data_IF_703739707707
#
_entry.id   IF_703739707707
#
_cell.length_a   1.000
_cell.length_b   1.000
_cell.length_c   1.000
_cell.angle_alpha   90.00
_cell.angle_beta   90.00
_cell.angle_gamma   90.00
#
_symmetry.space_group_name_H-M   'P 1'
#
loop_
_entity.id
_entity.type
_entity.pdbx_description
1 polymer ?
#
# COMPACT_ATOMS: atom_id res chain seq x y z
N UNK A 1 -2.92 19.60 3.47
CA UNK A 1 -2.73 19.14 1.73
C UNK A 1 -3.08 17.97 1.85
N UNK A 2 -3.83 17.45 1.07
CA UNK A 2 -4.73 16.36 0.71
C UNK A 2 -3.48 15.49 0.58
N UNK A 3 -3.98 14.09 0.95
CA UNK A 3 -2.78 12.82 1.04
C UNK A 3 -3.31 11.88 0.58
N UNK A 4 -2.60 11.13 -0.59
CA UNK A 4 -3.33 9.79 -1.35
C UNK A 4 -2.11 8.97 -0.45
N UNK A 5 -3.13 7.92 -0.19
CA UNK A 5 -1.77 6.59 0.76
C UNK A 5 -2.07 5.26 -0.48
N UNK A 6 -1.38 5.02 -1.10
CA UNK A 6 -1.62 3.71 -1.93
C UNK A 6 -1.28 2.30 -1.35
N UNK A 7 -0.63 2.27 0.06
CA UNK A 7 -1.60 0.67 1.11
C UNK A 7 -1.19 1.19 2.07
N UNK A 8 -2.61 0.63 2.42
CA UNK A 8 -2.98 0.33 4.17
C UNK A 8 -3.79 -0.70 4.27
N UNK A 9 -3.21 -1.40 5.44
CA UNK A 9 -3.75 -3.15 5.73
C UNK A 9 -5.19 -2.63 6.98
N UNK A 10 -5.77 -1.61 6.44
CA UNK A 10 -6.87 -1.75 7.27
C UNK A 10 -7.18 -2.68 8.11
N UNK A 11 -8.03 -3.07 6.91
CA UNK A 11 -8.96 -4.46 7.07
C UNK A 11 -8.00 -5.74 8.15
N UNK A 12 -6.77 -5.76 7.79
CA UNK A 12 -6.09 -6.75 8.65
C UNK A 12 -5.85 -6.15 10.01
N UNK A 13 -5.84 -4.87 10.43
CA UNK A 13 -5.55 -4.32 11.73
C UNK A 13 -6.63 -4.45 12.41
N UNK A 14 -8.09 -4.27 11.63
CA UNK A 14 -8.76 -4.45 12.33
C UNK A 14 -9.68 -5.75 12.39
N UNK A 15 -9.35 -6.97 12.06
CA UNK A 15 -9.59 -8.34 12.38
C UNK A 15 -8.80 -9.59 13.21
N UNK A 16 -7.46 -9.08 12.38
CA UNK A 16 -6.45 -10.02 12.73
C UNK A 16 -5.80 -9.11 14.37
N UNK A 17 -5.63 -8.19 14.27
CA UNK A 17 -5.32 -7.15 15.71
C UNK A 17 -5.95 -6.42 16.50
N UNK A 18 -7.34 -7.03 16.13
CA UNK A 18 -8.61 -6.87 17.14
C UNK A 18 -8.72 -5.30 16.90
N UNK A 19 -8.34 -4.19 16.51
CA UNK A 19 -8.15 -2.74 16.19
C UNK A 19 -9.38 -2.15 15.94
N UNK A 20 -10.38 -1.45 16.60
CA UNK A 20 -11.18 -0.68 16.26
C UNK A 20 -10.64 0.58 15.90
N UNK A 21 -10.50 0.84 14.63
CA UNK A 21 -10.25 1.76 13.84
C UNK A 21 -10.83 3.33 13.81
N UNK A 22 -11.99 3.46 14.73
CA UNK A 22 -12.56 4.42 14.58
C UNK A 22 -12.33 5.19 16.28
N UNK A 23 -11.18 4.45 17.21
CA UNK A 23 -10.56 5.05 17.93
C UNK A 23 -9.60 6.05 17.63
N UNK A 24 -8.85 6.56 18.54
CA UNK A 24 -7.64 7.12 18.13
C UNK A 24 -6.38 6.15 18.51
N UNK A 25 -5.61 5.92 17.80
CA UNK A 25 -4.16 5.74 17.93
C UNK A 25 -3.84 5.22 19.07
N UNK A 26 -3.84 6.61 20.10
CA UNK A 26 -3.18 6.58 21.31
C UNK A 26 -4.20 5.56 22.35
N UNK A 27 -5.09 5.45 22.24
CA UNK A 27 -6.77 4.63 22.59
C UNK A 27 -6.12 3.33 22.31
N UNK A 28 -5.97 2.63 21.28
CA UNK A 28 -5.94 1.86 20.90
C UNK A 28 -4.79 0.73 21.16
N UNK A 29 -3.16 1.77 21.28
CA UNK A 29 -2.25 1.19 22.38
C UNK A 29 -2.70 0.86 23.54
N UNK A 30 -3.27 2.12 24.20
CA UNK A 30 -3.73 1.97 25.79
C UNK A 30 -4.25 0.24 25.66
N UNK A 31 -5.35 0.15 24.73
CA UNK A 31 -6.19 -1.05 24.52
C UNK A 31 -4.93 -2.55 24.31
N UNK A 32 -3.86 -1.77 24.24
CA UNK A 32 -3.10 -3.45 23.92
C UNK A 32 -1.99 -3.23 24.89
N UNK A 33 -2.15 -2.17 26.03
CA UNK A 33 -0.97 -2.07 27.09
C UNK A 33 -0.31 -3.25 27.57
N UNK A 34 0.26 -4.13 27.94
CA UNK A 34 0.64 -5.38 28.23
C UNK A 34 -0.01 -6.79 27.47
N UNK A 35 -0.51 -6.68 26.23
CA UNK A 35 -0.46 -7.82 25.52
C UNK A 35 1.16 -7.84 24.65
N UNK A 36 1.88 -8.93 23.83
CA UNK A 36 2.74 -9.18 23.34
C UNK A 36 2.16 -9.29 22.02
N UNK A 37 3.68 -8.82 20.64
CA UNK A 37 3.48 -9.21 19.84
C UNK A 37 4.14 -8.18 19.06
N UNK A 38 4.45 -8.01 17.68
CA UNK A 38 5.05 -7.25 16.77
C UNK A 38 3.65 -6.13 16.53
N UNK A 39 4.30 -4.98 16.54
CA UNK A 39 3.34 -3.88 16.15
C UNK A 39 2.11 -3.33 17.19
N UNK A 40 2.12 -4.69 17.96
CA UNK A 40 1.51 -4.88 19.44
C UNK A 40 1.74 -3.15 20.32
N UNK A 41 0.35 -2.56 21.06
CA UNK A 41 0.93 -1.13 21.71
C UNK A 41 1.66 -0.25 20.73
N UNK A 42 1.42 -0.10 19.55
CA UNK A 42 2.80 0.29 18.84
C UNK A 42 1.63 1.07 17.48
N UNK A 43 0.49 0.68 17.04
CA UNK A 43 -0.30 1.06 15.88
C UNK A 43 0.14 2.77 15.37
N UNK A 44 0.23 2.91 14.30
CA UNK A 44 0.34 4.57 13.83
C UNK A 44 -0.98 5.35 13.21
N UNK A 45 -1.59 3.94 12.61
CA UNK A 45 -2.91 4.34 11.46
C UNK A 45 -4.32 4.40 12.44
N UNK A 46 -5.05 4.94 12.19
CA UNK A 46 -6.32 5.31 12.72
C UNK A 46 -7.50 6.09 11.97
N UNK A 47 -8.71 6.04 11.89
CA UNK A 47 -9.53 7.03 10.99
C UNK A 47 -9.46 8.57 12.08
N UNK A 48 -9.42 8.99 13.31
CA UNK A 48 -9.10 10.23 13.42
C UNK A 48 -8.07 10.87 12.88
N UNK A 49 -6.70 10.34 13.19
CA UNK A 49 -5.24 10.16 12.47
C UNK A 49 -5.57 10.74 11.00
N UNK A 50 -5.96 9.98 9.96
CA UNK A 50 -6.01 10.20 8.85
C UNK A 50 -6.71 11.14 8.43
N UNK A 51 -7.64 11.39 9.08
CA UNK A 51 -8.53 12.63 8.79
C UNK A 51 -7.76 14.02 9.46
N UNK A 52 -6.67 13.71 10.67
CA UNK A 52 -5.67 15.19 11.15
C UNK A 52 -5.03 15.40 10.15
N UNK A 53 -4.15 14.38 9.63
CA UNK A 53 -3.03 14.35 8.19
C UNK A 53 -3.45 14.46 7.30
N UNK A 54 -5.10 15.11 6.63
CA UNK A 54 -5.54 14.92 5.38
C UNK A 54 -5.56 13.60 4.76
N UNK A 55 -5.21 12.34 5.34
CA UNK A 55 -5.30 11.33 4.37
C UNK A 55 -5.97 11.36 3.89
N UNK A 56 -6.73 11.83 3.00
CA UNK A 56 -8.35 11.33 2.63
C UNK A 56 -8.53 10.29 1.52
N UNK A 57 -7.52 9.85 0.91
CA UNK A 57 -7.43 8.76 0.09
C UNK A 57 -6.69 7.40 0.47
N UNK A 58 -7.51 6.56 0.25
CA UNK A 58 -6.03 5.31 -0.13
C UNK A 58 -6.44 4.31 -0.50
N UNK A 59 -5.50 3.44 -0.85
CA UNK A 59 -5.38 2.01 -1.16
C UNK A 59 -6.06 1.11 -0.31
N UNK A 60 -6.98 0.92 0.27
CA UNK A 60 -7.08 -0.46 1.17
C UNK A 60 -7.44 -1.79 0.58
N UNK A 61 -6.52 -2.24 1.51
CA UNK A 61 -5.88 -3.97 0.89
C UNK A 61 -7.03 -5.10 2.20
N UNK A 62 -6.80 -5.90 1.11
CA UNK A 62 -6.89 -7.52 1.73
C UNK A 62 -5.42 -8.31 1.29
N UNK A 63 -5.51 -8.78 2.61
CA UNK A 63 -4.53 -9.83 2.48
C UNK A 63 -4.84 -10.79 3.26
N UNK A 64 -4.42 -12.09 2.42
CA UNK A 64 -4.48 -13.87 3.02
C UNK A 64 -4.11 -14.50 1.89
N UNK A 65 -2.66 -14.83 2.96
CA UNK A 65 -1.95 -15.43 1.76
C UNK A 65 -2.40 -17.41 2.39
N UNK A 66 -1.69 -18.32 1.60
CA UNK A 66 -1.30 -19.55 1.42
C UNK A 66 -0.11 -20.26 1.73
N UNK A 67 0.06 -20.77 3.11
CA UNK A 67 1.14 -21.06 2.78
C UNK A 67 1.45 -22.29 3.79
N UNK A 68 2.04 -23.35 3.38
CA UNK A 68 2.27 -24.46 3.84
C UNK A 68 2.73 -24.47 5.42
N UNK A 69 2.68 -24.43 6.29
CA UNK A 69 3.35 -24.12 7.70
C UNK A 69 2.55 -22.91 8.68
N UNK A 70 2.97 -23.50 9.65
CA UNK A 70 2.38 -22.16 10.90
C UNK A 70 3.16 -20.70 10.51
N UNK A 71 2.37 -20.30 10.25
CA UNK A 71 2.96 -18.60 10.16
C UNK A 71 1.72 -17.81 10.92
N UNK A 72 2.20 -16.69 11.40
CA UNK A 72 1.02 -16.17 12.35
C UNK A 72 0.50 -15.29 12.42
N UNK A 73 0.38 -14.55 11.42
CA UNK A 73 -0.82 -13.61 10.33
C UNK A 73 -0.75 -13.34 9.05
N UNK A 74 -1.97 -13.52 8.80
CA UNK A 74 -2.55 -13.58 7.37
C UNK A 74 -2.20 -14.58 6.49
N UNK A 75 -1.80 -16.04 7.03
CA UNK A 75 -1.76 -17.04 6.24
C UNK A 75 -3.02 -18.08 6.77
N UNK A 76 -3.36 -19.02 5.40
CA UNK A 76 -4.68 -19.95 5.71
C UNK A 76 -3.56 -21.13 4.88
N UNK A 77 -4.45 -22.61 5.73
CA UNK A 77 -3.92 -23.58 4.90
C UNK A 77 -4.40 -24.15 3.58
N UNK A 78 -5.39 -23.10 3.11
CA UNK A 78 -6.35 -23.37 1.28
C UNK A 78 -6.62 -22.26 1.32
N UNK A 79 -6.93 -21.67 -0.31
CA UNK A 79 -7.40 -20.90 -0.94
C UNK A 79 -8.66 -20.54 -0.95
N UNK A 80 -9.63 -22.08 -0.08
CA UNK A 80 -11.27 -21.41 0.45
C UNK A 80 -10.83 -20.68 1.37
N UNK A 81 -9.67 -21.06 2.66
CA UNK A 81 -9.65 -20.51 3.76
C UNK A 81 -9.28 -19.30 3.89
N UNK A 82 -8.25 -18.59 3.01
CA UNK A 82 -7.66 -17.44 2.65
C UNK A 82 -8.84 -16.58 1.28
N UNK A 83 -10.01 -16.77 1.29
CA UNK A 83 -11.06 -16.52 0.48
C UNK A 83 -12.04 -16.17 1.26
N UNK A 84 -12.16 -17.36 2.40
CA UNK A 84 -13.36 -16.53 3.77
C UNK A 84 -12.85 -15.25 4.36
N UNK A 85 -11.76 -15.60 4.54
CA UNK A 85 -10.69 -14.25 4.95
C UNK A 85 -11.07 -12.86 4.73
N UNK A 86 -10.69 -13.20 2.54
CA UNK A 86 -11.00 -12.08 2.47
C UNK A 86 -12.37 -11.36 2.06
N UNK A 87 -13.40 -12.33 2.01
CA UNK A 87 -15.09 -11.92 2.60
C UNK A 87 -15.31 -11.00 3.66
N UNK A 88 -14.65 -11.61 4.94
CA UNK A 88 -14.23 -11.41 6.22
C UNK A 88 -14.07 -9.66 5.79
N UNK A 89 -12.93 -9.43 5.91
CA UNK A 89 -11.84 -8.40 5.19
C UNK A 89 -13.09 -7.20 4.52
N UNK A 90 -13.25 -7.77 3.15
CA UNK A 90 -14.92 -7.06 2.87
C UNK A 90 -15.84 -6.79 3.19
N UNK A 91 -16.53 -7.62 3.98
CA UNK A 91 -17.35 -6.87 5.35
C UNK A 91 -17.36 -5.98 6.00
N UNK A 92 -16.15 -6.27 6.40
CA UNK A 92 -15.42 -4.59 7.64
C UNK A 92 -15.77 -3.29 6.82
N UNK A 93 -14.92 -3.48 5.52
CA UNK A 93 -14.95 -1.74 4.84
C UNK A 93 -17.00 -2.13 4.54
N UNK A 94 -17.07 -3.03 4.06
CA UNK A 94 -18.84 -2.35 4.15
C UNK A 94 -19.04 -2.00 5.57
N UNK A 95 -19.05 -2.43 6.10
CA UNK A 95 -19.40 -1.90 7.49
C UNK A 95 -19.23 -0.86 7.99
N UNK A 96 -18.08 -0.26 7.42
CA UNK A 96 -17.01 1.05 7.95
C UNK A 96 -17.80 2.29 6.74
N UNK A 97 -18.55 1.82 5.83
CA UNK A 97 -19.48 2.07 4.69
C UNK A 97 -20.35 2.89 5.44
N UNK A 98 -21.07 1.73 6.15
CA UNK A 98 -22.60 1.87 6.27
C UNK A 98 -22.51 2.61 7.62
N UNK A 99 -21.30 2.80 8.60
CA UNK A 99 -21.21 3.60 9.39
C UNK A 99 -20.52 4.83 9.12
N UNK A 100 -20.32 5.49 7.92
CA UNK A 100 -20.31 6.73 7.22
C UNK A 100 -18.83 7.08 7.40
N UNK A 101 -17.51 5.81 8.16
CA UNK A 101 -16.15 6.23 8.02
C UNK A 101 -15.73 6.34 6.99
N UNK A 102 -15.65 5.06 6.01
CA UNK A 102 -15.22 4.55 4.63
C UNK A 102 -16.14 4.87 3.47
N UNK A 103 -15.61 5.28 2.35
CA UNK A 103 -16.54 5.05 0.99
C UNK A 103 -15.61 4.57 0.10
N UNK A 104 -16.28 3.09 -0.66
CA UNK A 104 -15.64 3.05 -2.00
C UNK A 104 -15.65 3.68 -2.95
N UNK A 105 -14.38 3.51 -3.77
CA UNK A 105 -14.36 4.08 -5.20
C UNK A 105 -13.91 2.89 -6.35
N UNK A 106 -15.01 2.77 -7.13
CA UNK A 106 -15.03 1.87 -8.14
C UNK A 106 -15.08 2.38 -9.54
N UNK A 107 -15.10 3.68 -9.53
CA UNK A 107 -15.57 3.72 -10.66
C UNK A 107 -14.99 5.61 -11.16
N UNK A 108 -14.41 6.12 -11.89
CA UNK A 108 -13.98 7.96 -12.23
C UNK A 108 -14.99 8.97 -11.33
N UNK A 109 -16.47 8.36 -11.29
CA UNK A 109 -17.35 9.28 -10.80
C UNK A 109 -17.39 9.13 -8.94
N UNK A 110 -16.87 7.85 -8.54
CA UNK A 110 -16.50 8.04 -7.13
C UNK A 110 -15.35 8.96 -6.32
N UNK A 111 -14.24 8.87 -7.43
CA UNK A 111 -13.15 9.38 -7.37
C UNK A 111 -13.30 10.85 -7.47
N UNK A 112 -13.81 11.35 -8.34
CA UNK A 112 -13.83 12.94 -8.47
C UNK A 112 -15.17 13.26 -7.55
N UNK A 113 -16.31 12.85 -7.05
CA UNK A 113 -16.37 13.34 -5.50
C UNK A 113 -15.48 12.88 -4.57
N UNK A 114 -14.80 11.95 -4.33
CA UNK A 114 -14.19 12.19 -3.05
C UNK A 114 -13.11 13.04 -3.30
N UNK A 115 -12.41 13.49 -3.95
CA UNK A 115 -11.72 14.93 -4.34
C UNK A 115 -12.17 16.14 -4.34
N UNK A 116 -13.32 16.10 -4.48
CA UNK A 116 -14.03 17.56 -4.36
C UNK A 116 -14.33 17.23 -2.90
N UNK A 117 -14.81 16.17 -2.37
CA UNK A 117 -14.97 16.15 -0.98
C UNK A 117 -14.06 16.81 0.44
N UNK A 118 -12.55 16.51 -0.56
CA UNK A 118 -11.60 16.50 0.59
C UNK A 118 -10.95 17.98 0.56
N UNK A 119 -11.40 18.45 -0.92
CA UNK A 119 -11.00 19.82 -1.48
C UNK A 119 -12.04 21.12 -0.92
N UNK A 120 -12.84 20.45 -0.45
CA UNK A 120 -13.71 21.72 -0.47
C UNK A 120 -13.74 22.87 0.97
N UNK A 121 -12.79 22.66 1.35
CA UNK A 121 -12.24 23.51 2.69
C UNK A 121 -13.00 23.25 3.39
N UNK A 122 -13.99 22.70 4.13
CA UNK A 122 -14.60 22.14 5.60
C UNK A 122 -13.97 21.37 6.23
N UNK A 123 -14.32 21.09 7.52
CA UNK A 123 -12.96 20.57 8.38
C UNK A 123 -13.31 19.16 8.42
N UNK A 124 -12.52 18.83 8.47
CA UNK A 124 -11.93 16.99 7.91
C UNK A 124 -12.66 16.04 8.97
N UNK A 125 -13.02 16.51 10.33
CA UNK A 125 -13.33 15.62 11.09
C UNK A 125 -14.49 14.11 11.26
N UNK A 126 -15.53 14.71 10.39
CA UNK A 126 -16.12 13.88 9.62
C UNK A 126 -16.53 13.42 8.61
N UNK A 127 -15.70 13.67 7.64
CA UNK A 127 -15.41 13.34 6.55
C UNK A 127 -15.14 11.74 6.32
N UNK A 128 -15.91 11.06 5.39
CA UNK A 128 -15.29 9.60 5.16
C UNK A 128 -14.22 9.89 4.25
N UNK A 129 -12.74 8.31 4.28
CA UNK A 129 -11.97 8.32 3.73
C UNK A 129 -12.10 7.52 2.76
N UNK A 130 -12.23 7.90 1.23
CA UNK A 130 -11.89 7.37 0.10
C UNK A 130 -11.06 6.02 -0.04
N UNK A 131 -11.87 5.23 -0.41
CA UNK A 131 -10.99 3.80 -0.71
C UNK A 131 -11.05 3.41 -2.09
N UNK A 132 -9.89 2.75 -2.37
CA UNK A 132 -9.63 1.85 -3.72
C UNK A 132 -9.61 0.41 -2.98
N UNK A 133 -10.18 -0.75 -3.50
CA UNK A 133 -10.09 -1.93 -2.64
C UNK A 133 -8.93 -2.39 -3.70
N UNK A 134 -7.80 -3.11 -3.16
CA UNK A 134 -6.90 -3.76 -3.07
C UNK A 134 -6.98 -5.43 -2.88
N UNK A 135 -6.03 -5.99 -3.56
CA UNK A 135 -5.62 -7.41 -3.15
C UNK A 135 -4.07 -7.94 -2.57
N UNK A 136 -3.53 -7.91 -1.83
CA UNK A 136 -1.82 -7.78 -1.80
C UNK A 136 -1.81 -9.70 -1.50
N UNK A 137 -1.38 -10.04 -2.50
CA UNK A 137 -1.08 -11.36 -2.98
C UNK A 137 -2.34 -12.12 -3.32
N UNK A 138 -2.11 -12.90 -4.22
CA UNK A 138 -3.71 -13.42 -5.21
C UNK A 138 -4.26 -14.87 -4.38
N UNK A 139 -3.44 -15.16 -3.48
CA UNK A 139 -3.73 -16.65 -2.74
C UNK A 139 -5.09 -17.28 -2.49
N UNK A 140 -5.92 -15.91 -2.16
CA UNK A 140 -7.46 -16.42 -1.96
C UNK A 140 -8.29 -16.05 -3.24
N UNK A 141 -7.77 -15.77 -4.41
CA UNK A 141 -7.94 -16.12 -5.54
C UNK A 141 -8.02 -17.43 -6.25
N UNK A 142 -8.86 -18.03 -6.06
CA UNK A 142 -9.32 -19.97 -6.05
C UNK A 142 -9.39 -20.50 -7.46
N UNK A 143 -9.22 -19.84 -8.78
CA UNK A 143 -9.18 -20.19 -9.87
C UNK A 143 -8.83 -18.88 -10.27
N UNK A 144 -8.72 -18.51 -11.81
CA UNK A 144 -8.66 -17.44 -12.64
C UNK A 144 -10.14 -16.63 -12.96
N UNK A 145 -10.54 -17.72 -13.38
CA UNK A 145 -12.07 -17.27 -13.59
C UNK A 145 -12.95 -16.80 -12.31
N UNK A 146 -12.16 -16.85 -11.10
CA UNK A 146 -12.57 -16.55 -9.84
C UNK A 146 -12.35 -14.94 -9.51
N UNK A 147 -11.80 -14.17 -10.01
CA UNK A 147 -11.04 -13.30 -10.37
C UNK A 147 -12.58 -12.12 -10.96
N UNK A 148 -13.01 -12.53 -11.76
CA UNK A 148 -14.51 -11.66 -12.57
C UNK A 148 -14.84 -11.41 -11.09
N UNK A 149 -15.93 -12.34 -10.08
CA UNK A 149 -16.24 -12.41 -9.00
C UNK A 149 -15.98 -10.80 -8.03
N UNK A 150 -14.07 -11.23 -7.67
CA UNK A 150 -13.81 -10.38 -6.65
C UNK A 150 -13.92 -8.90 -7.29
N UNK A 151 -13.75 -9.19 -8.67
CA UNK A 151 -14.19 -7.26 -9.46
C UNK A 151 -15.44 -7.18 -9.28
N UNK A 152 -16.40 -7.76 -9.97
CA UNK A 152 -17.74 -7.44 -9.49
C UNK A 152 -17.90 -6.98 -8.10
N UNK A 153 -17.14 -7.68 -6.77
CA UNK A 153 -16.98 -7.12 -5.66
C UNK A 153 -16.30 -5.90 -5.29
N UNK A 154 -16.00 -5.30 -6.16
CA UNK A 154 -15.30 -3.74 -6.25
C UNK A 154 -13.61 -4.34 -6.29
N UNK A 155 -12.82 -5.10 -6.16
CA UNK A 155 -11.69 -5.08 -6.25
C UNK A 155 -11.00 -4.28 -7.38
N UNK A 156 -10.12 -3.41 -7.70
CA UNK A 156 -9.82 -2.79 -8.74
C UNK A 156 -8.26 -2.61 -8.61
N UNK A 157 -7.56 -2.86 -7.73
CA UNK A 157 -5.91 -3.27 -7.81
C UNK A 157 -5.60 -4.84 -7.48
N UNK A 158 -4.83 -5.03 -7.96
CA UNK A 158 -4.15 -6.34 -6.83
C UNK A 158 -2.97 -6.73 -7.39
N UNK A 159 -1.47 -7.01 -6.74
CA UNK A 159 -0.67 -7.57 -6.30
C UNK A 159 -0.66 -9.33 -6.38
N UNK A 160 0.00 -9.85 -7.71
CA UNK A 160 -0.11 -11.50 -7.51
C UNK A 160 0.54 -12.66 -6.48
N UNK A 161 1.65 -11.61 -5.99
CA UNK A 161 2.51 -12.06 -4.64
C UNK A 161 2.63 -11.06 -3.46
N UNK A 162 3.02 -12.05 -2.63
CA UNK A 162 3.62 -10.92 -1.19
C UNK A 162 4.66 -11.78 -0.95
N UNK A 163 4.95 -12.62 0.05
CA UNK A 163 5.97 -13.25 0.29
C UNK A 163 6.38 -14.86 0.31
N UNK A 164 7.38 -15.38 -0.07
CA UNK A 164 7.68 -16.60 -0.57
C UNK A 164 6.86 -17.30 -1.64
N UNK A 165 6.62 -18.34 -1.59
CA UNK A 165 5.44 -19.24 -2.90
C UNK A 165 4.48 -18.49 -2.72
N UNK A 166 3.87 -17.91 -3.71
CA UNK A 166 2.32 -17.72 -3.79
C UNK A 166 1.91 -18.90 -4.82
N UNK A 167 0.20 -18.71 -4.86
CA UNK A 167 -0.37 -19.49 -5.68
C UNK A 167 0.07 -19.03 -7.23
N UNK A 168 -0.03 -18.00 -7.78
CA UNK A 168 0.50 -17.49 -8.85
C UNK A 168 1.59 -16.45 -8.83
N UNK A 169 2.30 -16.80 -8.36
CA UNK A 169 3.31 -15.93 -8.51
C UNK A 169 4.42 -16.04 -7.19
N UNK A 170 5.95 -15.33 -7.51
CA UNK A 170 7.00 -15.72 -6.65
C UNK A 170 6.93 -14.22 -6.12
N UNK A 171 7.15 -14.13 -4.47
CA UNK A 171 7.48 -12.73 -3.96
C UNK A 171 8.89 -12.70 -3.93
N UNK A 172 9.24 -11.57 -3.57
CA UNK A 172 10.59 -10.72 -3.74
C UNK A 172 11.82 -11.53 -3.10
N UNK A 173 11.67 -12.59 -1.90
CA UNK A 173 12.17 -13.18 -1.28
C UNK A 173 12.33 -14.24 -2.03
N UNK A 174 11.75 -14.82 -3.43
CA UNK A 174 12.00 -15.83 -3.97
C UNK A 174 12.80 -15.61 -5.51
N UNK A 175 13.30 -16.39 -6.17
CA UNK A 175 14.37 -16.57 -7.92
C UNK A 175 13.38 -17.62 -8.53
N UNK A 176 12.88 -16.71 -9.27
CA UNK A 176 11.91 -17.14 -10.99
C UNK A 176 10.92 -16.24 -11.34
N UNK A 177 10.53 -16.42 -12.56
CA UNK A 177 9.37 -16.17 -13.41
C UNK A 177 7.59 -16.43 -12.95
N UNK A 178 6.90 -15.98 -13.32
CA UNK A 178 5.60 -16.00 -13.18
C UNK A 178 5.32 -18.00 -13.71
N UNK A 179 4.95 -18.66 -12.88
CA UNK A 179 3.89 -20.01 -13.34
C UNK A 179 2.90 -19.52 -14.44
N UNK A 180 2.36 -20.57 -15.21
CA UNK A 180 1.65 -20.79 -16.14
C UNK A 180 0.46 -20.03 -15.55
N UNK A 181 -0.35 -20.68 -14.59
CA UNK A 181 -1.92 -19.50 -13.79
C UNK A 181 -1.50 -18.93 -13.69
N UNK A 182 0.12 -18.13 -13.75
CA UNK A 182 0.33 -16.91 -12.73
C UNK A 182 0.26 -15.73 -14.12
N UNK A 183 0.63 -15.93 -15.33
CA UNK A 183 0.61 -15.67 -16.67
C UNK A 183 -0.63 -15.25 -17.01
N UNK A 184 -1.72 -16.66 -16.88
CA UNK A 184 -3.20 -16.42 -16.74
C UNK A 184 -4.16 -15.52 -16.13
N UNK A 185 -3.70 -15.34 -15.03
CA UNK A 185 -4.01 -14.12 -13.77
C UNK A 185 -3.86 -12.96 -14.64
N UNK A 186 -2.60 -12.87 -14.75
CA UNK A 186 -1.80 -11.44 -14.96
C UNK A 186 -2.68 -10.77 -16.68
N UNK A 187 -3.23 -11.72 -17.58
CA UNK A 187 -3.88 -12.03 -18.56
C UNK A 187 -5.62 -11.33 -17.87
N UNK A 188 -6.06 -12.25 -17.22
CA UNK A 188 -7.13 -11.88 -16.73
C UNK A 188 -7.13 -10.95 -16.26
N UNK A 189 -6.52 -10.37 -15.49
CA UNK A 189 -6.19 -8.75 -14.55
C UNK A 189 -6.07 -7.71 -16.11
N UNK A 190 -5.66 -7.68 -16.96
CA UNK A 190 -5.73 -6.91 -18.27
C UNK A 190 -7.44 -6.89 -18.83
N UNK A 191 -7.57 -8.00 -18.86
CA UNK A 191 -8.98 -8.34 -19.61
C UNK A 191 -9.94 -7.56 -18.93
N UNK A 192 -9.75 -7.51 -17.91
CA UNK A 192 -10.84 -7.11 -16.57
C UNK A 192 -10.34 -5.28 -16.70
N UNK A 193 -9.54 -4.64 -16.91
CA UNK A 193 -8.70 -3.15 -16.74
C UNK A 193 -9.01 -2.91 -15.15
N UNK A 194 -8.40 -4.18 -14.89
CA UNK A 194 -7.44 -4.24 -13.24
C UNK A 194 -6.15 -3.27 -13.43
N UNK A 195 -5.87 -2.82 -11.79
CA UNK A 195 -4.43 -2.68 -12.10
C UNK A 195 -3.61 -3.28 -11.48
N UNK A 196 -2.83 -3.40 -11.77
CA UNK A 196 -1.40 -5.05 -11.19
C UNK A 196 -0.71 -3.49 -10.86
N UNK A 197 -0.60 -4.65 -9.96
CA UNK A 197 0.14 -3.80 -8.44
C UNK A 197 2.15 -4.50 -8.27
N UNK A 198 2.95 -4.54 -9.01
CA UNK A 198 4.04 -5.16 -8.99
C UNK A 198 4.91 -5.04 -8.19
N UNK A 199 4.87 -4.42 -6.56
CA UNK A 199 5.20 -4.51 -5.45
C UNK A 199 4.58 -6.28 -5.19
N UNK A 200 5.68 -6.69 -4.34
CA UNK A 200 6.36 -7.76 -3.47
C UNK A 200 6.97 -8.54 -4.72
N UNK A 201 6.46 -8.85 -6.01
CA UNK A 201 6.99 -9.90 -7.11
C UNK A 201 8.45 -9.62 -7.00
N UNK A 202 8.90 -11.37 -7.36
CA UNK A 202 10.40 -11.61 -7.75
C UNK A 202 10.43 -10.62 -9.00
N UNK A 203 12.39 -10.10 -9.03
CA UNK A 203 12.15 -10.10 -9.87
C UNK A 203 11.82 -10.53 -11.74
N UNK A 204 11.92 -11.82 -11.52
CA UNK A 204 11.69 -12.53 -12.68
C UNK A 204 10.20 -12.24 -12.88
N UNK A 205 9.32 -12.53 -11.90
CA UNK A 205 8.09 -12.41 -12.17
C UNK A 205 7.49 -10.89 -12.17
N UNK A 206 8.26 -9.88 -11.69
CA UNK A 206 8.63 -8.37 -12.32
C UNK A 206 8.16 -8.28 -13.71
N UNK A 207 9.59 -9.02 -14.26
CA UNK A 207 9.30 -8.68 -15.59
C UNK A 207 8.54 -9.60 -16.60
N UNK A 208 8.28 -10.54 -16.64
CA UNK A 208 6.89 -11.54 -16.65
C UNK A 208 5.49 -11.20 -17.24
N UNK A 209 5.29 -10.15 -15.60
CA UNK A 209 4.39 -9.60 -15.77
C UNK A 209 4.05 -8.20 -16.28
N UNK A 210 5.26 -7.58 -16.53
CA UNK A 210 5.31 -6.26 -17.64
C UNK A 210 5.36 -6.72 -18.98
N UNK A 211 5.61 -7.85 -19.53
CA UNK A 211 5.30 -7.69 -20.38
C UNK A 211 4.25 -8.57 -21.26
N UNK A 212 3.55 -9.11 -20.30
CA UNK A 212 2.02 -9.53 -20.44
C UNK A 212 1.00 -8.83 -20.29
N UNK A 213 1.26 -7.78 -19.42
CA UNK A 213 0.36 -6.97 -19.22
C UNK A 213 -0.02 -5.62 -19.85
N UNK A 214 -0.81 -5.02 -20.43
CA UNK A 214 -0.77 -3.50 -21.22
C UNK A 214 -1.53 -2.55 -20.58
N UNK A 215 -2.36 -2.94 -19.43
CA UNK A 215 -3.16 -1.99 -18.51
C UNK A 215 -2.25 -1.05 -17.50
N UNK A 216 -3.18 -0.72 -16.77
CA UNK A 216 -2.55 0.45 -15.71
C UNK A 216 -1.56 -0.13 -15.04
N UNK A 217 -0.11 0.04 -14.63
CA UNK A 217 0.56 -0.82 -13.39
C UNK A 217 0.71 0.37 -12.63
N UNK A 218 1.05 0.16 -11.17
CA UNK A 218 1.82 0.59 -10.17
C UNK A 218 2.71 0.08 -9.06
N UNK A 219 3.57 0.47 -8.63
CA UNK A 219 4.02 -0.17 -6.94
C UNK A 219 3.37 0.56 -6.39
N UNK A 220 2.63 0.25 -5.19
CA UNK A 220 1.46 0.36 -4.30
C UNK A 220 3.09 1.02 -2.80
N UNK A 221 3.91 0.19 -3.05
CA UNK A 221 4.49 0.69 -1.41
C UNK A 221 6.26 -0.06 -1.50
N UNK A 222 6.92 0.42 -2.08
CA UNK A 222 7.91 0.21 -2.34
C UNK A 222 9.17 1.04 -2.60
N UNK A 223 10.58 1.09 -2.21
CA UNK A 223 11.96 1.97 -2.06
C UNK A 223 12.62 1.61 -3.37
N UNK A 224 13.45 2.49 -3.18
CA UNK A 224 15.18 2.01 -4.39
C UNK A 224 16.19 1.03 -3.75
N UNK A 225 16.33 0.34 -4.67
CA UNK A 225 17.35 -0.88 -4.19
C UNK A 225 19.34 -0.36 -4.41
N UNK A 226 19.24 0.85 -5.05
CA UNK A 226 20.24 1.43 -4.62
C UNK A 226 20.39 2.30 -3.62
N UNK A 227 19.37 2.83 -2.58
CA UNK A 227 20.03 3.09 -1.48
C UNK A 227 20.05 1.98 -0.33
N UNK A 228 19.07 0.89 -0.49
CA UNK A 228 18.94 -0.27 0.73
C UNK A 228 18.78 -1.35 -0.44
N UNK A 229 19.89 -2.07 -0.84
CA UNK A 229 20.15 -3.59 -0.99
C UNK A 229 19.62 -4.45 -0.56
N UNK A 230 18.21 -4.45 -1.18
CA UNK A 230 17.54 -5.73 -0.91
C UNK A 230 16.25 -5.94 -2.15
N UNK A 231 16.25 -7.64 -2.32
CA UNK A 231 14.87 -7.76 -3.45
C UNK A 231 13.75 -6.70 -3.25
N UNK A 232 13.44 -6.73 -1.96
CA UNK A 232 12.43 -6.28 -1.61
C UNK A 232 12.22 -4.19 -2.48
N UNK A 233 13.08 -4.29 -2.73
CA UNK A 233 13.46 -2.79 -3.22
C UNK A 233 13.39 -2.71 -4.88
N UNK A 234 13.10 -1.78 -5.67
CA UNK A 234 13.23 -1.89 -6.95
C UNK A 234 14.51 -1.45 -7.63
N UNK A 235 15.31 -2.24 -8.45
CA UNK A 235 16.40 -1.52 -9.11
C UNK A 235 16.30 -0.17 -9.85
N UNK A 236 17.39 0.21 -10.13
CA UNK A 236 17.09 1.23 -11.51
C UNK A 236 16.96 1.05 -12.69
N UNK A 237 16.71 0.04 -13.36
CA UNK A 237 15.87 -0.80 -14.27
C UNK A 237 14.65 -1.18 -14.24
N UNK A 238 14.44 -1.54 -13.13
CA UNK A 238 12.95 -1.40 -12.75
C UNK A 238 11.95 -0.65 -12.64
N UNK A 239 12.59 0.83 -11.88
CA UNK A 239 12.26 2.07 -11.96
C UNK A 239 11.76 2.57 -13.35
N UNK A 240 13.19 2.64 -13.90
CA UNK A 240 12.93 3.16 -15.37
C UNK A 240 12.18 2.45 -16.11
N UNK A 241 11.89 1.22 -15.92
CA UNK A 241 10.62 0.04 -16.67
C UNK A 241 9.15 1.06 -16.34
N UNK A 242 8.83 0.92 -14.85
CA UNK A 242 7.86 1.41 -14.49
C UNK A 242 7.59 2.92 -15.28
N UNK A 243 8.23 3.57 -15.16
CA UNK A 243 8.83 5.03 -15.68
C UNK A 243 7.94 5.17 -17.00
N UNK A 244 8.53 4.50 -17.82
CA UNK A 244 8.28 4.32 -19.53
C UNK A 244 6.71 3.67 -19.32
N UNK A 245 5.83 2.81 -18.34
CA UNK A 245 4.32 2.56 -18.23
C UNK A 245 4.09 3.40 -17.66
N UNK A 246 4.51 4.93 -17.52
CA UNK A 246 3.60 5.90 -16.83
C UNK A 246 3.18 5.72 -15.58
N UNK A 247 3.93 4.71 -15.00
CA UNK A 247 3.82 3.67 -13.38
C UNK A 247 4.07 4.97 -12.17
N UNK A 248 3.36 4.92 -11.21
CA UNK A 248 3.63 5.34 -9.65
C UNK A 248 4.59 4.93 -8.76
N UNK A 249 5.23 5.29 -7.97
CA UNK A 249 6.03 4.25 -6.96
C UNK A 249 5.50 4.93 -5.63
N UNK A 250 4.87 4.51 -4.97
CA UNK A 250 4.59 4.87 -3.59
C UNK A 250 5.39 4.41 -2.57
N UNK A 251 6.25 5.26 -1.82
CA UNK A 251 7.25 5.49 -1.20
C UNK A 251 7.08 4.53 0.54
N UNK A 252 7.55 3.79 0.95
CA UNK A 252 7.32 3.03 2.28
C UNK A 252 7.96 3.66 3.22
N UNK A 253 7.34 3.53 4.04
CA UNK A 253 7.45 3.82 5.68
C UNK A 253 8.12 2.48 6.87
N UNK A 254 8.11 1.80 6.15
CA UNK A 254 8.98 0.63 7.01
C UNK A 254 10.63 0.73 6.77
N UNK A 255 10.92 0.83 8.29
CA UNK A 255 12.30 1.42 8.57
C UNK A 255 13.74 0.34 7.51
N UNK A 256 13.17 -0.57 7.91
CA UNK A 256 14.16 -1.55 6.67
C UNK A 256 14.03 -1.61 5.47
N UNK A 257 13.50 -0.78 4.78
CA UNK A 257 13.18 -0.35 3.32
C UNK A 257 13.96 0.90 3.71
N UNK A 258 13.49 2.02 4.57
CA UNK A 258 14.37 3.31 4.52
C UNK A 258 16.03 3.55 4.64
N UNK A 259 16.74 2.71 5.25
CA UNK A 259 18.13 2.48 5.85
C UNK A 259 18.21 1.35 4.92
N UNK A 260 20.11 1.08 5.05
CA UNK A 260 20.95 -0.19 4.68
C UNK A 260 21.26 -0.31 6.64
N UNK A 261 21.30 -1.85 6.66
CA UNK A 261 21.74 -2.28 7.67
C UNK A 261 20.73 -2.11 9.09
N UNK A 262 19.34 -2.37 8.59
CA UNK A 262 18.19 -2.75 9.74
C UNK A 262 18.22 -3.81 9.78
N UNK A 263 18.10 -4.36 11.20
CA UNK A 263 18.21 -5.34 11.58
C UNK A 263 16.96 -5.69 12.44
N UNK A 264 15.64 -6.39 11.47
CA UNK A 264 14.42 -6.81 11.79
C UNK A 264 14.08 -7.33 13.29
N UNK A 265 13.72 -6.82 14.05
CA UNK A 265 13.54 -7.45 15.60
C UNK A 265 14.21 -6.84 16.59
N UNK A 266 15.59 -5.75 15.74
CA UNK A 266 16.50 -5.88 16.81
C UNK A 266 16.82 -4.53 17.04
N UNK A 267 17.02 -3.80 15.63
CA UNK A 267 17.20 -2.84 15.45
C UNK A 267 15.94 -1.71 15.48
N UNK A 268 16.28 -0.55 16.72
CA UNK A 268 15.17 0.36 16.60
C UNK A 268 15.34 1.85 16.16
N UNK A 269 14.26 2.58 15.65
CA UNK A 269 14.44 3.85 14.89
C UNK A 269 15.63 5.11 16.08
N UNK A 270 15.62 4.77 17.09
CA UNK A 270 16.24 5.32 17.93
C UNK A 270 17.72 5.23 17.85
N UNK A 271 17.65 4.17 17.62
CA UNK A 271 19.23 3.30 18.09
C UNK A 271 19.88 4.04 16.75
N UNK A 272 19.49 4.37 15.21
CA UNK A 272 19.83 4.76 14.11
C UNK A 272 19.41 6.27 13.73
N UNK A 273 18.58 6.94 14.68
CA UNK A 273 18.14 8.53 14.46
C UNK A 273 17.68 8.27 13.09
N UNK A 274 16.79 7.24 12.72
CA UNK A 274 15.85 7.35 11.32
C UNK A 274 14.40 8.46 11.48
N UNK A 275 15.01 9.56 10.92
CA UNK A 275 13.60 10.50 10.77
C UNK A 275 13.13 10.28 9.36
N UNK A 276 11.97 10.69 9.44
CA UNK A 276 10.63 10.67 7.72
C UNK A 276 11.26 11.19 7.07
N UNK A 277 11.91 12.06 7.27
CA UNK A 277 12.81 12.78 5.62
C UNK A 277 13.79 12.39 5.22
N UNK A 278 13.95 11.18 5.78
CA UNK A 278 14.45 9.76 4.94
C UNK A 278 13.99 9.15 3.61
N UNK A 279 12.78 9.41 4.03
CA UNK A 279 12.11 9.29 2.58
C UNK A 279 12.12 9.44 1.22
N UNK A 280 12.40 11.24 1.41
CA UNK A 280 12.33 12.36 0.74
C UNK A 280 14.23 11.60 -0.24
N UNK A 281 14.71 11.17 0.30
CA UNK A 281 15.96 10.24 -0.80
C UNK A 281 15.97 9.57 -1.50
N UNK A 282 14.59 8.64 -1.13
CA UNK A 282 14.16 7.82 -2.28
C UNK A 282 13.22 8.35 -3.05
N UNK A 283 12.56 9.00 -3.04
CA UNK A 283 11.37 10.34 -3.66
C UNK A 283 12.12 10.68 -4.56
N UNK A 284 13.37 11.36 -3.98
CA UNK A 284 14.46 11.96 -5.05
C UNK A 284 15.09 11.13 -6.14
N UNK A 285 15.57 10.29 -5.59
CA UNK A 285 16.22 9.03 -6.44
C UNK A 285 15.62 8.78 -7.76
N UNK A 286 13.77 8.36 -7.68
CA UNK A 286 12.93 8.22 -8.70
C UNK A 286 12.91 9.36 -9.44
N UNK A 287 12.93 10.30 -8.90
CA UNK A 287 12.37 11.95 -9.79
C UNK A 287 13.49 12.12 -10.45
N UNK A 288 15.34 11.71 -10.11
CA UNK A 288 15.96 12.41 -10.50
C UNK A 288 16.25 10.99 -11.86
N UNK A 289 15.61 9.78 -11.73
CA UNK A 289 15.89 8.88 -12.81
C UNK A 289 14.91 9.18 -13.90
N UNK A 290 13.47 10.01 -13.58
CA UNK A 290 12.74 10.09 -14.34
C UNK A 290 12.78 11.49 -15.01
N UNK A 291 13.44 12.34 -14.37
CA UNK A 291 13.65 13.53 -14.82
C UNK A 291 12.41 14.84 -14.60
N UNK A 292 11.62 14.44 -13.31
CA UNK A 292 10.19 14.86 -12.89
C UNK A 292 9.93 13.99 -11.62
N UNK A 293 8.74 14.68 -11.28
CA UNK A 293 8.19 14.69 -9.94
C UNK A 293 7.11 13.47 -10.38
N UNK A 294 6.81 13.04 -11.56
CA UNK A 294 5.32 12.19 -11.87
C UNK A 294 5.19 11.07 -11.49
N UNK A 295 6.32 10.38 -11.14
CA UNK A 295 6.41 8.71 -10.98
C UNK A 295 6.44 8.37 -9.40
N UNK A 296 6.61 9.23 -8.60
CA UNK A 296 6.90 8.78 -7.18
C UNK A 296 5.42 9.27 -6.48
N UNK A 297 4.79 8.98 -5.46
CA UNK A 297 3.83 9.02 -4.32
C UNK A 297 3.87 8.71 -2.56
N UNK A 298 3.27 8.50 -2.53
CA UNK A 298 2.78 7.68 -0.89
C UNK A 298 2.20 6.58 -0.73
N UNK A 299 3.08 5.53 -0.18
CA UNK A 299 2.27 4.67 -0.28
C UNK A 299 3.46 3.65 1.09
N UNK A 300 2.50 3.98 2.30
CA UNK A 300 3.22 3.98 3.79
C UNK A 300 3.72 2.61 4.06
N UNK A 301 2.62 1.72 4.05
CA UNK A 301 2.69 0.64 4.51
C UNK A 301 2.72 0.05 6.24
N UNK A 302 2.43 1.81 6.44
CA UNK A 302 1.76 1.84 8.12
C UNK A 302 1.00 1.16 9.05
N UNK A 303 1.59 0.23 9.80
CA UNK A 303 1.07 -1.41 10.35
C UNK A 303 0.62 -2.00 9.42
N UNK A 304 1.25 -2.57 8.70
CA UNK A 304 1.60 -3.82 7.40
C UNK A 304 2.30 -4.36 8.40
N UNK A 305 2.03 -5.45 9.35
CA UNK A 305 2.25 -5.80 10.96
C UNK A 305 3.46 -5.23 11.03
N UNK A 306 3.75 -4.42 11.68
CA UNK A 306 4.33 -3.17 12.66
C UNK A 306 4.02 -2.46 12.78
N UNK A 307 4.62 -1.03 13.67
CA UNK A 307 4.26 -0.25 14.43
C UNK A 307 5.42 0.58 14.81
N UNK A 308 5.21 1.39 15.64
CA UNK A 308 6.24 2.88 15.68
C UNK A 308 7.48 2.13 16.19
N UNK A 309 7.89 0.92 16.57
CA UNK A 309 9.30 0.51 16.63
C UNK A 309 9.95 -0.44 15.06
N UNK A 310 9.12 0.16 14.03
CA UNK A 310 9.99 -0.02 12.88
C UNK A 310 9.37 0.97 11.87
N UNK A 311 9.24 2.24 12.13
CA UNK A 311 8.73 3.39 11.82
C UNK A 311 10.00 4.23 11.88
N UNK A 312 10.19 5.51 11.12
CA UNK A 312 10.92 6.69 11.99
C UNK A 312 10.96 6.86 12.98
N UNK A 313 11.50 7.63 14.05
CA UNK A 313 11.71 7.89 15.10
C UNK A 313 10.77 9.40 15.74
N UNK A 314 10.06 10.02 14.22
CA UNK A 314 9.65 11.21 14.55
C UNK A 314 8.31 10.84 13.88
N UNK A 315 7.70 9.73 13.75
CA UNK A 315 6.69 9.16 13.02
C UNK A 315 5.96 8.92 14.44
N UNK A 316 4.97 9.50 15.10
CA UNK A 316 3.84 8.90 16.00
C UNK A 316 2.88 8.22 15.40
N UNK A 317 2.17 8.76 14.42
CA UNK A 317 1.09 8.13 13.56
C UNK A 317 0.95 8.69 12.14
N UNK A 318 0.10 8.47 11.45
CA UNK A 318 -0.26 8.81 9.92
C UNK A 318 -0.62 10.24 9.78
N UNK A 319 -0.72 10.46 10.78
CA UNK A 319 -1.35 12.18 10.50
C UNK A 319 0.24 13.33 10.25
N UNK A 320 1.28 12.29 10.77
CA UNK A 320 2.37 13.36 10.57
C UNK A 320 3.12 13.21 8.65
N UNK A 321 2.73 13.07 7.91
CA UNK A 321 2.62 12.74 6.55
C UNK A 321 2.28 14.01 6.22
N UNK A 322 1.38 15.10 6.45
CA UNK A 322 1.78 16.14 6.73
C UNK A 322 2.63 16.83 6.85
N UNK A 323 3.53 16.47 7.18
CA UNK A 323 5.20 17.25 7.75
C UNK A 323 5.90 17.22 5.71
N UNK A 324 6.01 16.34 5.41
CA UNK A 324 6.20 15.84 3.97
C UNK A 324 6.09 16.90 2.97
N UNK A 325 5.30 17.94 3.03
CA UNK A 325 5.40 18.85 1.81
C UNK A 325 6.54 20.18 1.75
N UNK A 326 6.41 19.87 3.39
CA UNK A 326 7.72 21.35 4.24
C UNK A 326 9.22 20.33 4.17
N UNK A 327 9.33 18.93 4.08
CA UNK A 327 10.50 18.55 3.65
C UNK A 327 10.42 18.20 2.25
N UNK A 328 9.57 18.33 1.02
CA UNK A 328 10.03 18.59 -0.22
C UNK A 328 10.53 19.84 -0.99
N UNK A 329 9.63 20.68 0.06
CA UNK A 329 9.61 22.23 -0.40
C UNK A 329 10.77 22.82 0.25
N UNK A 330 11.89 22.22 1.18
CA UNK A 330 13.43 22.17 1.87
C UNK A 330 14.32 21.81 0.70
N UNK A 331 13.67 20.91 0.23
CA UNK A 331 14.54 19.95 -1.07
C UNK A 331 14.72 21.07 -2.30
N UNK A 332 13.29 21.90 -2.68
CA UNK A 332 13.53 22.17 -3.56
C UNK A 332 12.63 21.67 -4.67
N UNK A 333 11.49 21.12 -4.26
CA UNK A 333 10.56 20.71 -4.82
C UNK A 333 9.46 21.82 -5.23
N UNK A 334 9.06 22.51 -6.51
CA UNK A 334 7.28 23.40 -6.44
C UNK A 334 6.55 22.59 -6.31
N UNK A 335 5.43 23.44 -5.87
CA UNK A 335 4.37 23.16 -5.36
C UNK A 335 3.80 22.57 -6.35
N UNK A 336 3.58 22.44 -7.08
CA UNK A 336 2.64 21.47 -8.21
C UNK A 336 3.66 20.34 -8.29
N UNK A 337 4.87 19.89 -7.78
CA UNK A 337 5.43 18.59 -7.74
C UNK A 337 5.07 17.82 -6.37
N UNK A 338 4.67 18.98 -5.40
CA UNK A 338 4.77 18.44 -4.14
C UNK A 338 3.07 18.14 -4.25
N UNK A 339 1.94 18.46 -4.39
CA UNK A 339 1.23 17.86 -5.11
C UNK A 339 0.35 16.79 -5.91
N UNK A 340 1.51 16.68 -6.90
CA UNK A 340 2.00 15.62 -7.72
C UNK A 340 2.07 14.48 -6.80
N UNK A 341 3.04 14.56 -5.88
CA UNK A 341 3.56 13.30 -5.40
C UNK A 341 2.80 13.28 -4.36
N UNK A 342 1.88 14.31 -3.25
CA UNK A 342 1.10 13.59 -2.18
C UNK A 342 -0.02 13.07 -2.48
N UNK A 343 -0.52 13.54 -3.98
CA UNK A 343 -1.44 12.42 -4.50
C UNK A 343 -1.95 12.51 -6.01
N UNK A 344 -1.75 13.59 -6.48
CA UNK A 344 -1.91 13.79 -7.77
C UNK A 344 -1.36 13.07 -9.13
N UNK A 345 -0.38 12.01 -8.64
CA UNK A 345 0.48 11.14 -9.21
C UNK A 345 -0.69 10.04 -9.30
N UNK A 346 -0.78 9.76 -8.24
CA UNK A 346 -2.07 8.35 -8.05
C UNK A 346 -3.50 8.72 -8.45
N UNK A 347 -4.06 9.89 -8.57
CA UNK A 347 -5.03 10.28 -9.48
C UNK A 347 -5.26 10.11 -10.55
N UNK A 348 -3.69 11.35 -11.14
CA UNK A 348 -3.56 10.28 -12.67
C UNK A 348 -3.88 9.21 -13.31
N UNK A 349 -3.10 7.96 -12.36
CA UNK A 349 -3.37 6.36 -12.62
C UNK A 349 -4.94 5.96 -12.37
N UNK A 350 -5.24 6.47 -11.60
CA UNK A 350 -6.67 6.24 -11.12
C UNK A 350 -7.75 6.52 -12.48
N UNK A 351 -7.59 7.73 -12.73
CA UNK A 351 -8.49 7.82 -13.80
C UNK A 351 -8.02 7.71 -14.77
N UNK A 352 -6.86 6.85 -15.52
CA UNK A 352 -6.86 6.31 -16.08
C UNK A 352 -7.56 4.91 -16.11
N UNK A 353 -7.23 4.32 -14.90
CA UNK A 353 -8.04 2.93 -15.05
C UNK A 353 -9.77 2.96 -14.64
N UNK A 354 -9.82 3.94 -13.82
CA UNK A 354 -11.46 4.00 -13.73
C UNK A 354 -12.25 4.35 -14.36
N UNK A 355 -12.19 4.20 -15.84
CA UNK A 355 -12.91 4.47 -16.64
C UNK A 355 -14.64 3.94 -16.72
#
# INVERSE_FOLDING_TARGET
>A
MLTFDAHLDLSLNALEFNRDLRLPAHELRRREAGMTGKGIGRGTTAFPEMRRGEVGLCVATQLAGCMAGPRPIANWMSSEQAWAQTQGQLSWYHAMEEAGHMRQIKDLRGLDEMIALWTNGQPNDNKPIGYVLSLEGADSIRSVGHLERAWEQGLRAMGPAHYGVCRYALGHDMVGGLPANGKELVQEMDRLGMILDVTHLSDGCFWDALEIFQGTVWASHSNCRALVPDPRQFSDEQIKALISRGAVLGSALDAWMMIPGWIRGKTMPQDVHLKLEVIVDHMDHICQLAGNAMHVGIGTDLDGGYGTEQTPEDLDTIADLARIPDMLAKRGYSTQDIENIMHGNFFRLLRQALK
#
